data_IF_765468944726
#
_entry.id   IF_765468944726
#
_cell.length_a   1.000
_cell.length_b   1.000
_cell.length_c   1.000
_cell.angle_alpha   90.00
_cell.angle_beta   90.00
_cell.angle_gamma   90.00
#
_symmetry.space_group_name_H-M   'P 1'
#
loop_
_entity.id
_entity.type
_entity.pdbx_description
1 polymer ?
#
# COMPACT_ATOMS: atom_id res chain seq x y z
N UNK A 1 23.59 18.88 -34.09
CA UNK A 1 22.54 19.53 -33.18
C UNK A 1 22.66 18.36 -31.97
N UNK A 2 22.44 19.04 -30.86
CA UNK A 2 22.85 18.26 -29.76
C UNK A 2 21.62 17.11 -29.25
N UNK A 3 21.89 15.95 -29.59
CA UNK A 3 21.58 14.44 -28.59
C UNK A 3 21.09 15.38 -27.42
N UNK A 4 19.67 15.16 -26.73
CA UNK A 4 19.11 15.69 -25.65
C UNK A 4 19.54 13.98 -25.29
N UNK A 5 20.31 14.53 -24.53
CA UNK A 5 20.42 13.14 -22.94
C UNK A 5 19.49 13.08 -21.98
N UNK A 6 18.56 12.31 -22.26
CA UNK A 6 17.60 11.96 -21.27
C UNK A 6 18.33 11.60 -20.15
N UNK A 7 18.88 12.42 -19.33
CA UNK A 7 19.16 12.30 -18.02
C UNK A 7 18.32 11.31 -17.43
N UNK A 8 18.11 10.25 -17.24
CA UNK A 8 17.35 9.13 -16.26
C UNK A 8 17.40 9.64 -14.82
N UNK A 9 16.38 10.62 -14.44
CA UNK A 9 16.42 10.91 -12.96
C UNK A 9 15.70 9.86 -12.43
N UNK A 10 16.94 8.58 -11.79
CA UNK A 10 16.36 7.26 -11.54
C UNK A 10 15.67 8.18 -9.59
N UNK A 11 14.15 8.37 -10.06
CA UNK A 11 13.35 8.08 -8.62
C UNK A 11 13.93 7.15 -7.72
N UNK A 12 13.82 7.82 -6.01
CA UNK A 12 14.19 6.85 -5.02
C UNK A 12 13.26 7.05 -4.24
N UNK A 13 12.29 6.08 -3.68
CA UNK A 13 11.80 5.92 -2.66
C UNK A 13 12.35 5.42 -1.58
N UNK A 14 13.34 5.98 -0.62
CA UNK A 14 13.57 5.22 0.68
C UNK A 14 12.93 4.82 1.97
N UNK A 15 12.54 3.30 1.44
CA UNK A 15 11.52 2.35 2.59
C UNK A 15 12.30 2.09 3.71
N UNK A 16 11.93 2.51 4.95
CA UNK A 16 12.80 1.86 6.43
C UNK A 16 13.02 0.23 6.39
N UNK A 17 14.11 0.24 6.79
CA UNK A 17 14.51 -1.47 7.20
C UNK A 17 13.64 -2.61 7.81
N UNK A 18 12.76 -1.43 9.20
CA UNK A 18 11.80 -2.18 9.36
C UNK A 18 10.88 -2.53 9.00
N UNK A 19 10.25 -1.57 7.97
CA UNK A 19 9.19 -1.98 6.71
C UNK A 19 9.89 -2.84 5.42
N UNK A 20 11.26 -2.82 5.58
CA UNK A 20 11.51 -3.55 4.25
C UNK A 20 11.02 -4.72 4.84
N UNK A 21 11.87 -5.30 6.08
CA UNK A 21 11.31 -6.43 6.89
C UNK A 21 10.05 -7.37 6.39
N UNK A 22 8.84 -5.68 6.80
CA UNK A 22 7.93 -6.55 6.78
C UNK A 22 7.09 -6.58 5.70
N UNK A 23 7.65 -6.23 4.48
CA UNK A 23 7.59 -6.27 3.25
C UNK A 23 8.06 -7.80 2.73
N UNK A 24 9.11 -7.93 3.36
CA UNK A 24 9.87 -9.72 3.20
C UNK A 24 8.56 -11.06 3.88
N UNK A 25 8.59 -10.55 4.81
CA UNK A 25 7.79 -11.35 5.86
C UNK A 25 6.44 -11.19 5.29
N UNK A 26 5.43 -10.40 4.66
CA UNK A 26 4.64 -10.14 3.67
C UNK A 26 4.72 -11.01 2.87
N UNK A 27 5.96 -11.03 1.79
CA UNK A 27 5.81 -11.50 0.39
C UNK A 27 5.77 -13.22 0.96
N UNK A 28 6.52 -13.56 1.98
CA UNK A 28 6.51 -15.00 2.58
C UNK A 28 5.46 -15.82 2.61
N UNK A 29 4.50 -14.99 4.15
CA UNK A 29 2.96 -15.03 3.57
C UNK A 29 2.58 -15.58 2.87
N UNK A 30 2.31 -14.66 1.75
CA UNK A 30 1.39 -14.94 1.17
C UNK A 30 1.63 -15.83 -0.06
N UNK A 31 2.70 -15.86 -0.68
CA UNK A 31 3.83 -16.70 -1.87
C UNK A 31 3.88 -17.96 -1.56
N UNK A 32 4.56 -17.68 0.11
CA UNK A 32 5.10 -19.26 0.14
C UNK A 32 4.26 -20.11 0.67
N UNK A 33 3.90 -19.50 2.00
CA UNK A 33 2.76 -20.00 3.21
C UNK A 33 1.43 -20.28 2.35
N UNK A 34 1.11 -19.00 1.44
CA UNK A 34 -0.49 -18.88 1.05
C UNK A 34 -1.35 -18.63 2.13
N UNK A 35 -1.06 -17.95 3.34
CA UNK A 35 -1.48 -17.08 4.45
C UNK A 35 -2.23 -15.89 3.80
N UNK A 36 -3.27 -15.21 3.65
CA UNK A 36 -3.96 -14.19 3.24
C UNK A 36 -4.12 -13.07 4.15
N UNK A 37 -4.23 -12.19 4.13
CA UNK A 37 -4.68 -10.84 5.11
C UNK A 37 -5.93 -10.96 5.21
N UNK A 38 -6.40 -10.97 6.25
CA UNK A 38 -8.37 -11.09 6.60
C UNK A 38 -9.02 -9.57 5.81
N UNK A 39 -10.08 -9.77 5.08
CA UNK A 39 -10.59 -8.73 4.87
C UNK A 39 -11.88 -8.41 4.99
N UNK A 40 -12.62 -7.26 5.46
CA UNK A 40 -11.77 -6.00 5.37
C UNK A 40 -10.88 -5.83 6.37
N UNK A 41 -9.85 -5.35 5.86
CA UNK A 41 -8.93 -5.05 7.75
C UNK A 41 -8.63 -3.68 8.34
N UNK A 42 -8.65 -3.72 9.09
CA UNK A 42 -8.96 -2.65 10.43
C UNK A 42 -7.43 -2.68 11.19
N UNK A 43 -6.92 -1.45 11.03
CA UNK A 43 -7.53 -0.21 10.27
C UNK A 43 -7.21 -0.58 8.84
N UNK A 44 -8.10 0.25 7.87
CA UNK A 44 -8.05 0.29 6.04
C UNK A 44 -7.16 1.47 5.83
N UNK A 45 -6.91 2.01 4.71
CA UNK A 45 -5.91 2.47 4.26
C UNK A 45 -6.77 3.95 4.24
N UNK A 46 -7.93 4.09 4.61
CA UNK A 46 -8.36 5.63 4.56
C UNK A 46 -8.37 5.65 6.02
N UNK A 47 -8.35 4.89 6.82
CA UNK A 47 -8.31 5.22 8.69
C UNK A 47 -6.95 5.30 8.71
N UNK A 48 -6.04 4.66 8.12
CA UNK A 48 -4.36 5.54 7.88
C UNK A 48 -3.99 6.49 7.61
N UNK A 49 -4.86 6.71 6.29
CA UNK A 49 -4.35 8.04 6.00
C UNK A 49 -4.91 9.68 6.42
N UNK A 50 -6.19 9.10 7.02
CA UNK A 50 -6.93 10.21 8.04
C UNK A 50 -6.30 10.22 9.31
N UNK A 51 -5.53 8.77 9.95
CA UNK A 51 -4.75 9.34 11.12
C UNK A 51 -3.17 10.16 11.00
N UNK A 52 -2.83 10.24 9.84
CA UNK A 52 -1.75 10.68 9.08
C UNK A 52 -1.72 12.14 9.52
N UNK A 53 -2.77 11.98 8.29
CA UNK A 53 -3.10 13.85 8.09
C UNK A 53 -3.78 14.63 9.09
N UNK A 54 -4.89 14.08 10.53
CA UNK A 54 -5.22 14.40 11.98
C UNK A 54 -3.70 14.76 12.37
N UNK A 55 -2.41 13.97 12.71
CA UNK A 55 -1.36 14.31 13.05
C UNK A 55 -0.75 15.27 12.49
N UNK A 56 -0.89 15.77 11.33
CA UNK A 56 0.01 16.75 10.49
C UNK A 56 -0.78 18.17 11.08
N UNK A 57 -2.00 18.07 10.86
CA UNK A 57 -3.32 19.19 11.10
C UNK A 57 -3.21 19.55 12.42
N UNK A 58 -2.88 18.84 13.57
CA UNK A 58 -2.40 19.19 14.48
C UNK A 58 -0.83 20.17 14.81
N UNK A 59 0.17 19.82 14.15
CA UNK A 59 1.22 20.86 14.30
C UNK A 59 1.24 22.19 13.31
N UNK A 60 0.25 22.01 12.20
CA UNK A 60 0.04 23.22 11.14
C UNK A 60 -0.43 22.54 9.91
N UNK A 61 -1.84 23.95 10.09
CA UNK A 61 -3.22 23.61 9.41
C UNK A 61 -2.84 23.75 7.93
N UNK A 62 -1.46 24.71 7.53
CA UNK A 62 -1.17 24.73 6.08
C UNK A 62 -0.48 23.66 5.59
N UNK A 63 0.23 22.98 6.22
CA UNK A 63 0.93 21.61 6.12
C UNK A 63 -0.21 20.38 5.34
N UNK A 64 -0.88 20.73 6.71
CA UNK A 64 -2.26 19.84 6.49
C UNK A 64 -2.69 19.68 5.35
N UNK A 65 -3.06 21.14 4.61
CA UNK A 65 -3.91 21.07 3.33
C UNK A 65 -2.84 20.54 2.37
N UNK A 66 -1.72 20.99 2.06
CA UNK A 66 -1.07 20.39 0.91
C UNK A 66 -0.70 18.80 1.49
N UNK A 67 -0.66 18.33 2.33
CA UNK A 67 -0.59 16.93 2.68
C UNK A 67 -1.47 16.15 2.75
N UNK A 68 -2.85 16.52 2.35
CA UNK A 68 -4.26 16.24 2.33
C UNK A 68 -4.32 16.31 0.71
N UNK A 69 -4.07 16.91 0.04
CA UNK A 69 -4.07 16.79 -1.77
C UNK A 69 -3.08 15.42 -1.95
N UNK A 70 -1.81 15.73 -1.87
CA UNK A 70 -1.00 14.56 -2.01
C UNK A 70 -1.52 12.72 -1.17
N UNK A 71 -2.42 12.90 -0.05
CA UNK A 71 -2.92 11.74 0.19
C UNK A 71 -4.03 11.58 -0.66
N UNK A 72 -4.99 12.06 -1.46
CA UNK A 72 -6.31 12.11 -2.16
C UNK A 72 -5.15 11.27 -3.35
N UNK A 73 -4.31 12.11 -3.94
CA UNK A 73 -3.79 11.37 -5.05
C UNK A 73 -2.94 9.96 -4.71
N UNK A 74 -2.58 9.89 -3.98
CA UNK A 74 -2.19 8.34 -3.30
C UNK A 74 -3.06 7.39 -3.33
N UNK A 75 -4.36 7.51 -2.41
CA UNK A 75 -5.82 7.05 -2.41
C UNK A 75 -5.64 6.63 -3.78
N UNK A 76 -6.09 7.56 -4.78
CA UNK A 76 -6.76 7.33 -6.16
C UNK A 76 -5.91 6.33 -6.93
N UNK A 77 -4.10 6.34 -6.51
CA UNK A 77 -3.30 5.47 -7.26
C UNK A 77 -3.68 4.82 -6.38
N UNK A 78 -3.48 4.09 -5.18
CA UNK A 78 -3.70 3.18 -4.83
C UNK A 78 -4.60 2.18 -4.92
N UNK A 79 -6.21 2.71 -5.07
CA UNK A 79 -7.39 2.05 -5.46
C UNK A 79 -7.24 1.53 -7.16
N UNK A 80 -6.44 2.24 -8.05
CA UNK A 80 -5.85 1.66 -9.56
C UNK A 80 -5.13 0.38 -9.54
N UNK A 81 -4.12 0.80 -8.55
CA UNK A 81 -3.01 0.13 -8.82
C UNK A 81 -2.77 -1.35 -8.29
N UNK A 82 -4.22 -0.99 -7.28
CA UNK A 82 -4.00 -2.64 -7.03
C UNK A 82 -4.30 -3.72 -7.70
N UNK A 83 -5.39 -3.91 -8.15
CA UNK A 83 -5.86 -4.76 -8.81
C UNK A 83 -4.79 -5.33 -10.41
N UNK A 84 -3.71 -3.88 -10.39
CA UNK A 84 -3.13 -4.03 -11.77
C UNK A 84 -1.59 -4.76 -10.99
N UNK A 85 -1.11 -4.31 -9.97
CA UNK A 85 0.43 -4.33 -10.13
C UNK A 85 0.69 -4.83 -8.32
N UNK A 86 -0.30 -4.63 -7.32
CA UNK A 86 0.19 -4.83 -5.48
C UNK A 86 -0.15 -6.13 -5.55
N UNK A 87 -1.44 -6.85 -6.17
CA UNK A 87 -1.80 -8.36 -5.59
C UNK A 87 -0.86 -9.39 -6.03
N UNK A 88 -0.46 -10.27 -5.10
CA UNK A 88 0.32 -11.84 -5.61
C UNK A 88 -0.89 -12.37 -6.17
N UNK A 89 -0.38 -13.28 -6.79
CA UNK A 89 -1.68 -14.38 -7.49
C UNK A 89 -2.39 -14.81 -7.00
N UNK A 90 -2.06 -15.40 -5.70
CA UNK A 90 -3.07 -15.67 -4.53
C UNK A 90 -4.00 -15.30 -4.11
N UNK A 91 -4.05 -13.82 -4.14
CA UNK A 91 -4.76 -12.56 -3.44
C UNK A 91 -5.81 -12.57 -4.76
N UNK A 92 -5.85 -12.72 -5.78
CA UNK A 92 -7.17 -12.36 -6.70
C UNK A 92 -8.25 -12.74 -6.76
N UNK A 93 -8.59 -13.68 -5.54
CA UNK A 93 -9.74 -14.70 -5.78
C UNK A 93 -10.42 -13.67 -3.92
N UNK A 94 -9.56 -13.30 -3.65
CA UNK A 94 -9.95 -12.71 -2.45
C UNK A 94 -10.78 -11.22 -2.99
N UNK A 95 -9.54 -10.72 -3.77
CA UNK A 95 -10.08 -9.58 -4.25
C UNK A 95 -11.49 -9.36 -5.04
N UNK A 96 -11.90 -10.54 -5.60
CA UNK A 96 -12.85 -10.26 -6.21
C UNK A 96 -14.40 -10.39 -5.54
N UNK A 97 -13.72 -11.41 -4.27
CA UNK A 97 -15.16 -11.35 -3.26
C UNK A 97 -15.07 -9.85 -2.33
N UNK A 98 -14.04 -9.43 -2.02
CA UNK A 98 -14.18 -8.08 -1.00
C UNK A 98 -14.24 -7.17 -1.96
N UNK A 99 -14.00 -6.72 -3.26
CA UNK A 99 -13.89 -5.77 -3.98
C UNK A 99 -15.58 -5.90 -5.00
N UNK A 100 -16.60 -6.44 -4.64
CA UNK A 100 -18.28 -6.51 -4.72
C UNK A 100 -18.51 -5.08 -4.67
N UNK A 101 -19.57 -4.80 -5.98
CA UNK A 101 -20.21 -3.74 -5.66
C UNK A 101 -19.50 -1.93 -5.73
N UNK A 102 -18.37 -2.00 -6.48
CA UNK A 102 -17.69 -0.91 -6.93
C UNK A 102 -17.33 -0.23 -5.67
N UNK A 103 -16.85 -0.94 -4.59
CA UNK A 103 -16.04 -0.70 -3.13
C UNK A 103 -14.82 -0.54 -3.41
N UNK A 104 -14.24 0.95 -3.18
CA UNK A 104 -13.00 1.83 -2.99
C UNK A 104 -12.15 0.46 -1.97
N UNK A 105 -11.08 0.27 -2.95
CA UNK A 105 -10.02 -0.89 -2.24
C UNK A 105 -9.65 -0.24 -0.89
N UNK A 106 -8.97 0.76 -1.37
CA UNK A 106 -8.46 1.91 -0.13
C UNK A 106 -9.45 1.49 1.00
N UNK A 107 -10.54 1.20 1.63
CA UNK A 107 -11.80 1.02 2.59
C UNK A 107 -11.65 -0.57 3.13
N UNK A 108 -10.98 -1.06 2.03
CA UNK A 108 -11.26 -3.24 2.30
C UNK A 108 -9.66 -3.17 2.81
N UNK A 109 -8.67 -2.81 2.60
CA UNK A 109 -7.15 -3.15 2.02
C UNK A 109 -6.54 -2.31 3.28
N UNK A 110 -5.29 -2.68 4.12
CA UNK A 110 -4.49 -2.03 5.16
C UNK A 110 -3.58 -1.65 4.41
N UNK A 111 -2.67 -1.47 5.65
CA UNK A 111 -1.38 -1.05 5.49
C UNK A 111 0.07 -1.83 4.75
N UNK A 112 -0.59 -3.33 4.54
CA UNK A 112 0.26 -4.53 3.71
C UNK A 112 0.46 -4.16 2.71
N UNK A 113 -0.80 -3.68 2.32
CA UNK A 113 -0.58 -3.81 0.68
C UNK A 113 -0.39 -2.07 0.12
N UNK A 114 -0.75 -0.99 1.15
CA UNK A 114 -0.48 -0.01 0.73
C UNK A 114 1.18 0.39 0.97
N UNK A 115 1.98 -0.47 2.05
CA UNK A 115 3.50 -0.46 1.49
C UNK A 115 3.79 -1.14 0.30
N UNK A 116 3.19 -2.02 -0.30
CA UNK A 116 3.68 -2.40 -1.82
C UNK A 116 3.61 -1.29 -2.67
N UNK A 117 2.62 -0.34 -2.08
CA UNK A 117 2.54 0.41 -3.65
C UNK A 117 3.87 1.78 -3.10
N UNK A 118 4.59 1.83 -1.97
CA UNK A 118 6.01 2.50 -1.93
C UNK A 118 7.14 2.02 -2.83
N UNK A 119 6.80 0.51 -2.97
CA UNK A 119 8.36 -0.19 -3.76
C UNK A 119 7.73 0.38 -5.72
N UNK A 120 6.21 0.01 -6.13
CA UNK A 120 6.33 0.08 -7.40
C UNK A 120 6.56 2.03 -7.67
N UNK A 121 5.49 2.87 -6.74
CA UNK A 121 5.92 4.69 -6.86
C UNK A 121 7.19 5.10 -7.70
N UNK A 122 8.19 4.61 -7.42
CA UNK A 122 9.55 5.07 -8.14
C UNK A 122 9.41 4.96 -9.36
N UNK A 123 9.30 3.65 -9.83
CA UNK A 123 9.31 3.44 -11.08
C UNK A 123 8.03 4.67 -12.08
N UNK A 124 6.99 4.34 -11.40
CA UNK A 124 5.63 5.18 -11.91
C UNK A 124 6.09 6.96 -12.28
N UNK A 125 7.18 7.07 -11.03
CA UNK A 125 6.96 8.93 -10.87
C UNK A 125 8.27 9.29 -11.95
N UNK A 126 9.06 8.12 -12.07
CA UNK A 126 10.34 8.24 -13.25
C UNK A 126 9.59 8.66 -15.00
N UNK A 127 8.27 8.60 -15.06
CA UNK A 127 7.28 8.79 -16.28
C UNK A 127 6.40 10.34 -15.94
N UNK A 128 6.50 10.62 -15.18
CA UNK A 128 5.60 11.65 -14.64
C UNK A 128 6.52 12.87 -15.19
N UNK A 129 5.90 13.73 -15.71
CA UNK A 129 6.33 15.48 -16.36
C UNK A 129 6.24 16.49 -14.74
N UNK A 130 6.92 15.95 -14.03
CA UNK A 130 7.14 16.38 -12.99
C UNK A 130 8.17 17.44 -13.07
N UNK A 131 8.17 18.80 -11.95
CA UNK A 131 9.44 19.42 -12.34
C UNK A 131 10.28 19.40 -10.48
N UNK A 132 11.69 19.44 -10.86
CA UNK A 132 12.47 18.80 -9.81
C UNK A 132 12.29 19.34 -8.41
N UNK A 133 11.94 20.60 -7.73
CA UNK A 133 10.84 21.50 -6.90
C UNK A 133 10.17 20.22 -6.40
N UNK A 134 8.90 20.23 -7.04
CA UNK A 134 7.62 19.26 -7.00
C UNK A 134 8.03 18.13 -6.42
N UNK A 135 8.89 17.15 -7.49
CA UNK A 135 9.47 15.95 -6.87
C UNK A 135 10.11 16.34 -5.94
N UNK A 136 10.98 16.85 -5.45
CA UNK A 136 11.65 16.31 -4.08
C UNK A 136 10.78 16.88 -2.85
N UNK A 137 9.41 18.25 -2.76
CA UNK A 137 8.33 18.12 -2.35
C UNK A 137 7.67 16.80 -1.61
N UNK A 138 7.18 16.05 -3.05
CA UNK A 138 6.73 15.15 -3.06
C UNK A 138 7.48 13.74 -2.34
N UNK A 139 8.62 13.90 -2.57
CA UNK A 139 9.47 12.53 -2.13
C UNK A 139 9.56 12.88 -0.60
N UNK A 140 9.72 14.29 0.06
CA UNK A 140 9.78 14.25 1.33
C UNK A 140 8.26 13.99 1.78
N UNK A 141 7.47 14.22 1.34
CA UNK A 141 5.93 14.09 1.86
C UNK A 141 5.86 12.53 2.29
N UNK A 142 6.44 11.91 0.93
CA UNK A 142 6.18 10.25 1.16
C UNK A 142 6.76 9.58 2.13
N UNK A 143 8.14 10.02 2.32
CA UNK A 143 8.93 9.59 3.08
C UNK A 143 8.66 10.11 4.56
N UNK A 144 8.10 10.86 4.95
CA UNK A 144 6.97 11.45 6.29
C UNK A 144 6.30 10.65 6.75
N UNK A 145 5.17 10.08 5.60
CA UNK A 145 4.20 8.92 5.50
C UNK A 145 4.96 7.69 6.10
N UNK A 146 6.24 7.44 5.15
CA UNK A 146 6.82 6.18 5.48
C UNK A 146 7.10 6.29 6.88
N UNK A 147 7.82 7.38 7.66
CA UNK A 147 8.12 7.27 8.59
C UNK A 147 7.10 7.11 9.72
N UNK A 148 5.79 7.72 9.75
CA UNK A 148 4.69 7.66 10.56
C UNK A 148 4.18 5.92 10.38
N UNK A 149 4.34 5.67 9.31
CA UNK A 149 3.87 3.98 9.58
C UNK A 149 4.59 3.33 9.91
N UNK A 150 6.00 3.80 10.23
CA UNK A 150 7.39 2.63 10.67
C UNK A 150 6.96 2.84 11.94
N UNK A 151 6.80 4.46 12.88
CA UNK A 151 6.07 4.46 14.34
C UNK A 151 5.39 3.61 15.26
N UNK A 152 4.05 3.46 14.27
CA UNK A 152 3.33 2.93 14.41
C UNK A 152 2.75 1.46 14.17
N UNK A 153 3.95 0.88 13.28
CA UNK A 153 3.78 -0.34 12.95
C UNK A 153 3.29 -1.24 13.66
N UNK A 154 3.55 -1.69 14.35
CA UNK A 154 2.72 -2.81 15.86
C UNK A 154 1.24 -2.47 15.36
N UNK A 155 0.25 -0.89 14.97
CA UNK A 155 -0.68 -0.72 15.42
C UNK A 155 -1.05 -1.02 13.96
N UNK A 156 -0.66 -0.96 12.57
CA UNK A 156 -0.83 -0.72 11.49
C UNK A 156 -0.49 -2.61 10.71
N UNK A 157 0.41 -3.29 11.12
CA UNK A 157 0.63 -4.51 10.42
C UNK A 157 0.57 -5.71 11.03
N UNK A 158 -0.09 -6.76 10.82
CA UNK A 158 -0.08 -7.75 10.90
C UNK A 158 1.57 -8.48 11.92
N UNK A 159 1.53 -9.15 12.31
CA UNK A 159 3.16 -10.06 12.89
C UNK A 159 2.72 -11.35 12.26
N UNK A 160 1.34 -11.86 12.07
CA UNK A 160 1.09 -13.16 11.60
C UNK A 160 -0.05 -12.93 10.32
N UNK A 161 -0.09 -14.33 9.14
CA UNK A 161 -1.61 -13.91 8.78
C UNK A 161 -2.44 -15.23 9.42
N UNK A 162 -3.73 -15.87 9.32
CA UNK A 162 -4.38 -16.48 9.41
C UNK A 162 -4.36 -17.51 8.26
N UNK A 163 -4.66 -18.55 8.09
CA UNK A 163 -4.56 -19.29 7.17
C UNK A 163 -6.19 -19.41 6.93
N UNK A 164 -6.22 -18.81 5.47
CA UNK A 164 -7.87 -18.77 5.13
C UNK A 164 -8.71 -20.14 5.35
N UNK A 165 -9.25 -20.00 6.07
CA UNK A 165 -10.06 -21.51 5.83
C UNK A 165 -10.63 -21.38 4.76
N UNK A 166 -10.10 -21.84 3.88
CA UNK A 166 -11.08 -22.37 2.80
C UNK A 166 -12.34 -23.63 3.55
N UNK A 167 -12.79 -23.53 3.26
CA UNK A 167 -14.69 -24.33 3.16
C UNK A 167 -13.74 -25.59 2.98
N UNK A 168 -13.34 -26.39 4.11
CA UNK A 168 -13.16 -28.04 3.78
C UNK A 168 -14.49 -28.53 4.01
N UNK A 169 -14.75 -28.45 2.24
CA UNK A 169 -16.12 -29.33 2.11
C UNK A 169 -15.69 -30.67 2.42
N UNK A 170 -15.75 -31.24 3.68
CA UNK A 170 -15.54 -32.46 3.75
C UNK A 170 -16.11 -33.61 2.81
N UNK A 171 -15.60 -34.34 2.02
CA UNK A 171 -16.09 -35.45 1.13
C UNK A 171 -16.16 -36.67 2.60
N UNK A 172 -17.56 -36.26 3.09
CA UNK A 172 -18.07 -37.67 3.58
C UNK A 172 -18.27 -38.32 2.52
N UNK A 173 -17.41 -39.07 1.81
CA UNK A 173 -17.71 -40.67 1.68
C UNK A 173 -17.83 -41.39 2.94
N UNK A 174 -19.26 -41.76 2.38
CA UNK A 174 -19.86 -43.06 3.26
C UNK A 174 -20.56 -43.72 3.07
N UNK A 175 -20.36 -44.73 2.22
CA UNK A 175 -20.75 -46.37 1.77
C UNK A 175 -21.66 -46.44 2.71
N UNK A 176 -23.35 -46.76 2.73
CA UNK A 176 -23.63 -48.41 2.90
C UNK A 176 -25.36 -47.76 2.27
#
# INVERSE_FOLDING_TARGET
EKDTVSTNKHVKVQIPSTLKKQLLDDCEYVTQLGKLVKLPRAPCVDDIMKKYLDHKSKKDAIIGESVGEILKGLRSYFDKALPIMLLYKKEFQQYREAIANNTSPSTVYGAEHLLRLFVKLPEMLTYANIDEETMTQLLQNLHDFLKFLQKSQSMFFLSTYDVSQGVEANSMEDDD
#
